data_IF_473479017586
#
_entry.id   IF_473479017586
#
_cell.length_a   1.000
_cell.length_b   1.000
_cell.length_c   1.000
_cell.angle_alpha   90.00
_cell.angle_beta   90.00
_cell.angle_gamma   90.00
#
_symmetry.space_group_name_H-M   'P 1'
#
loop_
_entity.id
_entity.type
_entity.pdbx_description
1 polymer ?
#
# COMPACT_ATOMS: atom_id res chain seq x y z
N UNK A 1 -4.33 1.36 -19.80
CA UNK A 1 -5.26 0.54 -19.44
C UNK A 1 -6.82 0.52 -19.51
N UNK A 2 -7.55 -0.93 -19.35
CA UNK A 2 -8.68 -0.91 -19.87
C UNK A 2 -9.58 -0.40 -18.46
N UNK A 3 -9.18 -0.24 -17.48
CA UNK A 3 -10.57 0.22 -16.33
C UNK A 3 -10.30 1.98 -16.50
N UNK A 4 -8.46 2.34 -17.04
CA UNK A 4 -8.92 3.85 -16.67
C UNK A 4 -9.15 4.46 -17.79
N UNK A 5 -9.62 3.70 -19.07
CA UNK A 5 -10.29 4.15 -20.71
C UNK A 5 -11.90 4.12 -19.92
N UNK A 6 -12.19 2.78 -18.84
CA UNK A 6 -14.02 3.05 -18.30
C UNK A 6 -14.09 4.06 -17.87
N UNK A 7 -13.28 4.22 -16.83
CA UNK A 7 -13.15 5.56 -15.56
C UNK A 7 -12.95 7.15 -16.66
N UNK A 8 -12.48 7.53 -17.91
CA UNK A 8 -12.17 8.44 -18.72
C UNK A 8 -11.50 9.50 -17.82
N UNK A 9 -10.40 8.30 -17.20
CA UNK A 9 -9.26 9.25 -16.80
C UNK A 9 -8.44 9.12 -17.41
N UNK A 10 -7.00 9.99 -17.21
CA UNK A 10 -5.90 9.90 -17.93
C UNK A 10 -5.17 9.21 -17.36
N UNK A 11 -4.51 7.82 -18.17
CA UNK A 11 -3.11 7.22 -17.42
C UNK A 11 -1.62 8.25 -16.74
N UNK A 12 -1.55 7.47 -15.61
CA UNK A 12 -0.20 8.30 -14.65
C UNK A 12 0.91 7.80 -15.67
N UNK A 13 2.23 8.28 -15.23
CA UNK A 13 3.45 8.31 -15.65
C UNK A 13 3.99 7.04 -14.81
N UNK A 14 3.22 7.01 -13.97
CA UNK A 14 4.13 5.99 -12.95
C UNK A 14 2.41 5.32 -12.45
N UNK A 15 2.78 3.56 -12.65
CA UNK A 15 2.00 2.84 -12.41
C UNK A 15 2.28 1.97 -11.81
N UNK A 16 1.40 1.46 -10.43
CA UNK A 16 1.78 0.19 -9.35
C UNK A 16 1.05 -0.65 -9.69
N UNK A 17 1.28 -1.77 -9.99
CA UNK A 17 0.32 -3.30 -10.36
C UNK A 17 0.45 -3.64 -8.73
N UNK A 18 -0.26 -4.55 -8.01
CA UNK A 18 -0.07 -5.23 -7.03
C UNK A 18 -1.14 -6.49 -7.49
N UNK A 19 -0.28 -7.85 -7.47
CA UNK A 19 -0.82 -9.17 -7.46
C UNK A 19 -1.21 -9.59 -5.92
N UNK A 20 -2.24 -10.04 -5.78
CA UNK A 20 -3.21 -10.42 -4.50
C UNK A 20 -2.76 -11.49 -4.54
N UNK A 21 -2.57 -12.72 -5.65
CA UNK A 21 -2.13 -14.09 -6.00
C UNK A 21 -0.62 -14.25 -5.76
N UNK A 22 -0.15 -13.32 -6.63
CA UNK A 22 1.47 -13.23 -6.66
C UNK A 22 2.34 -12.75 -5.31
N UNK A 23 1.47 -11.98 -4.43
CA UNK A 23 2.37 -11.33 -3.25
C UNK A 23 3.71 -10.09 -4.08
N UNK A 24 2.79 -9.84 -4.68
CA UNK A 24 4.27 -8.72 -5.83
C UNK A 24 3.59 -7.13 -6.09
N UNK A 25 4.44 -6.82 -5.95
CA UNK A 25 4.20 -4.82 -6.52
C UNK A 25 4.98 -4.72 -7.85
N UNK A 26 4.87 -4.74 -8.87
CA UNK A 26 4.98 -4.32 -10.12
C UNK A 26 4.80 -2.79 -10.41
N UNK A 27 6.03 -1.78 -10.42
CA UNK A 27 6.58 -0.66 -10.68
C UNK A 27 6.41 -0.63 -12.23
N UNK A 28 5.86 0.34 -12.87
CA UNK A 28 5.74 0.79 -14.43
C UNK A 28 6.43 2.45 -14.21
N UNK A 29 7.10 2.85 -15.30
CA UNK A 29 6.98 4.49 -15.75
C UNK A 29 6.64 4.33 -16.78
N UNK A 30 6.02 5.26 -17.73
CA UNK A 30 5.25 5.38 -19.05
C UNK A 30 5.45 3.81 -20.02
N UNK A 31 4.91 2.83 -19.13
CA UNK A 31 4.63 1.83 -19.60
C UNK A 31 5.91 0.55 -19.63
N UNK A 32 6.69 1.16 -19.43
CA UNK A 32 8.15 -0.07 -19.10
C UNK A 32 8.23 -0.23 -17.69
N UNK A 33 8.88 -1.82 -17.27
CA UNK A 33 8.95 -1.94 -16.45
C UNK A 33 10.06 -1.60 -15.54
N UNK A 34 10.21 -0.70 -14.47
CA UNK A 34 11.06 -0.27 -13.53
C UNK A 34 11.32 -0.99 -12.23
N UNK A 35 11.00 -1.63 -11.33
CA UNK A 35 11.07 -2.52 -10.74
C UNK A 35 9.80 -3.64 -10.01
N UNK A 36 10.18 -4.99 -9.45
CA UNK A 36 9.39 -5.66 -8.83
C UNK A 36 9.70 -5.80 -6.95
N UNK A 37 8.92 -5.63 -6.14
CA UNK A 37 9.02 -5.60 -5.08
C UNK A 37 7.99 -6.72 -4.45
N UNK A 38 8.46 -7.49 -3.47
CA UNK A 38 7.96 -8.80 -2.58
C UNK A 38 7.03 -7.22 -1.46
N UNK A 39 5.69 -8.15 -1.47
CA UNK A 39 4.69 -7.39 -0.98
C UNK A 39 3.70 -8.75 -0.44
N UNK A 40 3.40 -8.04 0.47
CA UNK A 40 2.46 -8.90 1.56
C UNK A 40 1.04 -8.33 1.25
N UNK A 41 -0.33 -8.70 1.37
CA UNK A 41 -1.52 -8.03 1.79
C UNK A 41 -2.16 -9.05 2.56
N UNK A 42 -3.58 -8.60 2.84
CA UNK A 42 -4.28 -9.29 3.66
C UNK A 42 -4.39 -10.64 4.09
N UNK A 43 -4.41 -11.01 5.42
CA UNK A 43 -4.46 -12.63 5.74
C UNK A 43 -6.15 -13.06 5.75
N UNK A 44 -6.87 -11.88 4.96
CA UNK A 44 -8.76 -12.53 5.26
C UNK A 44 -8.45 -12.21 3.52
N UNK A 45 -9.50 -12.85 2.98
CA UNK A 45 -9.76 -12.86 1.37
C UNK A 45 -9.87 -11.23 1.02
N UNK A 46 -9.63 -11.24 -0.27
CA UNK A 46 -9.55 -9.56 -0.80
C UNK A 46 -11.10 -9.60 -0.27
N UNK A 47 -11.26 -8.02 0.10
CA UNK A 47 -12.72 -7.11 0.45
C UNK A 47 -12.40 -5.80 0.18
N UNK A 48 -13.13 -5.15 -0.62
CA UNK A 48 -13.81 -3.86 -0.46
C UNK A 48 -13.96 -3.34 0.53
N UNK A 49 -15.04 -4.27 1.16
CA UNK A 49 -16.15 -3.68 2.80
C UNK A 49 -15.12 -3.58 3.67
N UNK A 50 -15.53 -2.58 4.55
CA UNK A 50 -15.28 -1.86 5.65
C UNK A 50 -15.33 -3.53 6.92
N UNK A 51 -14.55 -2.91 7.87
CA UNK A 51 -14.26 -3.95 8.84
C UNK A 51 -14.07 -5.75 8.18
N UNK A 52 -13.90 -5.85 6.80
CA UNK A 52 -13.46 -7.25 6.46
C UNK A 52 -12.55 -7.23 6.31
N UNK A 53 -11.42 -6.50 7.23
CA UNK A 53 -9.52 -6.52 7.04
C UNK A 53 -9.23 -6.89 5.69
N UNK A 54 -10.12 -7.07 4.66
CA UNK A 54 -9.52 -7.75 3.25
C UNK A 54 -8.98 -6.44 2.25
N UNK A 55 -7.91 -6.86 1.93
CA UNK A 55 -7.57 -5.83 0.80
C UNK A 55 -8.19 -5.69 0.10
N UNK A 56 -8.57 -4.16 -0.42
CA UNK A 56 -9.28 -4.44 -1.71
C UNK A 56 -8.61 -4.25 -2.96
N UNK A 57 -9.20 -4.01 -4.39
CA UNK A 57 -9.00 -4.71 -5.52
C UNK A 57 -9.41 -3.11 -6.43
N UNK A 58 -8.87 -3.16 -7.50
CA UNK A 58 -9.15 -2.31 -8.16
C UNK A 58 -8.13 -1.18 -8.38
N UNK A 59 -8.75 -0.35 -9.18
CA UNK A 59 -7.81 1.12 -9.48
C UNK A 59 -8.03 1.81 -8.10
N UNK A 60 -7.19 2.48 -7.56
CA UNK A 60 -6.74 3.35 -6.96
C UNK A 60 -5.85 4.61 -7.36
N UNK A 61 -5.47 5.89 -6.64
CA UNK A 61 -4.28 6.48 -6.52
C UNK A 61 -4.04 6.32 -5.21
N UNK A 62 -2.62 6.79 -5.38
CA UNK A 62 -2.04 7.47 -4.14
C UNK A 62 -2.23 8.93 -3.65
N UNK A 63 -2.80 9.19 -3.13
CA UNK A 63 -3.15 10.13 -2.98
C UNK A 63 -2.53 11.64 -1.86
N UNK A 64 -1.13 10.84 -0.66
CA UNK A 64 -0.36 10.97 -0.30
C UNK A 64 0.65 10.22 0.12
N UNK A 65 1.70 10.89 0.20
CA UNK A 65 3.42 10.36 1.16
C UNK A 65 3.46 10.64 2.36
N UNK A 66 3.69 10.21 2.98
CA UNK A 66 3.64 10.27 4.68
C UNK A 66 5.29 10.17 5.07
N UNK A 67 5.85 10.88 5.52
CA UNK A 67 6.91 9.94 6.59
C UNK A 67 8.60 10.21 5.44
N UNK A 68 7.99 11.38 4.66
CA UNK A 68 9.53 11.92 3.43
C UNK A 68 10.79 12.69 4.44
N UNK A 69 12.04 11.94 4.54
CA UNK A 69 13.18 12.85 5.33
C UNK A 69 12.65 12.13 6.47
N UNK A 70 12.03 10.75 7.14
CA UNK A 70 11.99 10.36 8.02
C UNK A 70 13.30 9.14 8.16
N UNK A 71 13.99 8.65 9.43
CA UNK A 71 15.03 7.47 8.92
C UNK A 71 14.29 5.92 9.03
N UNK A 72 15.02 5.23 8.24
CA UNK A 72 14.61 3.85 7.83
C UNK A 72 14.00 2.95 9.49
N UNK A 73 13.02 2.18 9.12
CA UNK A 73 12.50 1.39 10.32
C UNK A 73 11.58 2.60 11.49
N UNK A 74 11.42 3.93 10.59
CA UNK A 74 10.50 4.37 12.15
C UNK A 74 9.19 4.23 11.98
N UNK A 75 8.91 4.55 13.04
CA UNK A 75 7.23 3.65 13.09
C UNK A 75 6.43 5.00 13.44
N UNK A 76 5.03 4.52 12.79
CA UNK A 76 4.29 5.55 12.76
C UNK A 76 3.08 5.02 13.46
N UNK A 77 2.06 5.88 14.12
CA UNK A 77 1.36 5.70 15.07
C UNK A 77 -0.36 6.80 14.22
N UNK A 78 -1.47 6.72 14.16
CA UNK A 78 -2.46 7.34 13.44
C UNK A 78 -1.67 8.47 12.08
N UNK A 79 -0.73 8.09 11.26
CA UNK A 79 0.25 8.14 10.10
C UNK A 79 1.48 9.39 10.67
N UNK A 80 1.22 9.88 11.83
CA UNK A 80 2.49 10.30 12.33
C UNK A 80 4.07 9.52 13.20
N UNK A 81 4.84 9.95 12.74
CA UNK A 81 6.06 9.39 13.22
C UNK A 81 5.79 9.53 14.96
N UNK A 82 6.70 8.14 15.67
CA UNK A 82 6.50 8.05 16.95
C UNK A 82 7.99 8.72 17.15
N UNK A 83 8.95 8.72 16.88
CA UNK A 83 10.51 9.02 17.21
C UNK A 83 11.07 7.82 17.71
N UNK A 84 10.35 6.84 17.10
CA UNK A 84 11.00 5.06 17.37
C UNK A 84 11.36 4.63 16.41
N UNK A 85 12.44 3.61 16.03
CA UNK A 85 12.31 3.09 15.26
C UNK A 85 11.71 1.36 15.86
N UNK A 86 11.63 0.39 14.64
CA UNK A 86 10.48 -1.28 15.31
C UNK A 86 11.21 -1.85 15.87
N UNK A 87 13.12 -1.50 16.10
CA UNK A 87 13.50 -2.33 16.47
C UNK A 87 13.59 -1.53 18.06
N UNK A 88 13.68 -0.66 18.00
CA UNK A 88 13.79 0.05 19.56
C UNK A 88 12.60 0.30 20.51
N UNK A 89 11.20 -0.65 19.83
CA UNK A 89 9.93 -0.54 20.35
C UNK A 89 10.06 -1.75 21.66
N UNK A 90 9.09 -1.65 22.60
CA UNK A 90 9.35 -2.39 23.44
C UNK A 90 8.39 -3.55 22.59
N UNK A 91 8.90 -5.14 23.41
CA UNK A 91 8.83 -6.12 22.98
C UNK A 91 7.20 -6.45 22.44
N UNK A 92 6.34 -6.44 23.20
CA UNK A 92 4.88 -6.18 22.76
C UNK A 92 4.47 -5.25 22.29
N UNK A 93 5.32 -4.46 21.52
CA UNK A 93 4.89 -3.54 20.23
C UNK A 93 5.43 -3.95 19.15
N UNK A 94 6.73 -4.77 19.02
CA UNK A 94 7.36 -5.23 17.55
C UNK A 94 6.43 -6.51 17.59
N UNK A 95 5.70 -7.10 18.39
CA UNK A 95 4.98 -8.62 17.94
C UNK A 95 3.79 -8.13 16.77
N UNK A 96 3.79 -6.90 17.36
CA UNK A 96 2.41 -6.28 16.14
C UNK A 96 2.60 -5.92 14.53
N UNK A 97 1.56 -5.80 13.96
CA UNK A 97 1.70 -5.30 12.49
C UNK A 97 2.08 -3.88 12.39
N UNK A 98 3.27 -3.27 12.49
CA UNK A 98 3.95 -2.03 12.93
C UNK A 98 3.89 -1.56 11.25
N UNK A 99 3.37 -0.40 11.25
CA UNK A 99 3.61 0.89 10.10
C UNK A 99 4.79 1.79 9.90
N UNK A 100 5.93 1.28 9.18
CA UNK A 100 7.00 1.90 9.05
C UNK A 100 7.81 2.48 8.05
N UNK A 101 8.62 3.17 8.21
CA UNK A 101 9.52 3.41 7.26
C UNK A 101 8.56 4.73 6.27
N UNK A 102 7.82 4.55 5.69
CA UNK A 102 6.87 5.66 4.80
C UNK A 102 5.53 4.90 4.90
N UNK A 103 4.63 5.67 4.39
CA UNK A 103 3.15 5.56 4.08
C UNK A 103 3.04 6.14 2.57
N UNK A 104 2.60 4.99 1.88
CA UNK A 104 1.43 5.66 0.54
C UNK A 104 -0.08 5.23 0.92
N UNK A 105 -0.65 6.55 1.06
CA UNK A 105 -2.01 6.49 1.80
C UNK A 105 -2.69 6.33 0.15
N UNK A 106 -3.77 5.53 0.27
CA UNK A 106 -4.78 4.72 -1.02
C UNK A 106 -6.04 5.54 -0.97
N UNK A 107 -6.05 6.33 -1.93
CA UNK A 107 -7.97 6.17 -2.31
C UNK A 107 -8.56 5.36 -3.27
N UNK A 108 -9.93 4.97 -3.49
CA UNK A 108 -10.58 4.46 -4.49
C UNK A 108 -10.41 5.08 -5.60
N UNK A 109 -10.70 5.11 -6.98
CA UNK A 109 -11.11 5.86 -7.66
C UNK A 109 -12.49 4.85 -8.60
N UNK A 110 -12.90 3.89 -8.06
CA UNK A 110 -14.08 3.16 -8.61
C UNK A 110 -15.38 3.31 -7.70
N UNK A 111 -16.07 4.01 -7.92
CA UNK A 111 -17.51 4.47 -7.28
C UNK A 111 -18.27 3.21 -7.14
N UNK A 112 -18.57 2.85 -5.78
CA UNK A 112 -19.36 1.21 -5.18
C UNK A 112 -18.68 0.03 -5.72
N UNK A 113 -17.29 0.46 -5.72
CA UNK A 113 -16.40 -0.48 -5.64
C UNK A 113 -15.67 -0.31 -4.79
N UNK A 114 -14.63 0.80 -4.66
CA UNK A 114 -13.65 0.88 -3.56
C UNK A 114 -13.39 2.39 -3.19
N UNK A 115 -14.66 3.02 -3.70
CA UNK A 115 -14.68 4.13 -3.14
C UNK A 115 -16.56 4.69 -2.53
N UNK A 116 -16.57 5.39 -1.57
CA UNK A 116 -17.68 5.73 -1.09
C UNK A 116 -18.39 4.56 -0.11
N UNK A 117 -19.33 5.14 0.35
CA UNK A 117 -20.55 4.23 1.38
C UNK A 117 -19.53 3.27 2.29
N UNK A 118 -19.72 2.09 2.40
CA UNK A 118 -18.89 1.57 3.30
C UNK A 118 -17.58 0.49 2.35
N UNK A 119 -17.21 0.60 1.22
CA UNK A 119 -16.03 0.19 0.29
C UNK A 119 -15.22 1.28 0.15
N UNK A 120 -15.33 2.29 0.79
CA UNK A 120 -14.27 3.52 0.64
C UNK A 120 -13.22 2.88 1.41
N UNK A 121 -11.97 3.31 0.24
CA UNK A 121 -10.41 2.71 0.83
C UNK A 121 -9.81 3.78 1.04
N UNK A 122 -9.81 4.81 1.42
CA UNK A 122 -9.77 6.35 1.64
C UNK A 122 -10.51 6.10 3.34
N UNK A 123 -11.36 5.28 3.38
CA UNK A 123 -11.79 5.80 4.89
C UNK A 123 -11.38 4.70 5.76
N UNK A 124 -11.40 3.62 4.97
CA UNK A 124 -10.77 2.50 5.57
C UNK A 124 -9.33 2.32 5.86
N UNK A 125 -8.41 3.56 5.77
CA UNK A 125 -6.75 3.78 6.27
C UNK A 125 -6.50 2.63 5.56
N UNK A 126 -6.70 2.22 4.15
CA UNK A 126 -5.74 1.40 3.67
C UNK A 126 -4.75 1.90 2.97
N UNK A 127 -3.57 1.45 3.00
CA UNK A 127 -1.61 2.09 2.87
C UNK A 127 -0.82 1.32 2.08
N UNK A 128 0.40 1.73 1.66
CA UNK A 128 1.12 0.57 0.93
C UNK A 128 2.02 1.62 2.20
N UNK A 129 2.86 0.39 2.88
CA UNK A 129 3.54 0.89 4.06
C UNK A 129 4.77 0.07 4.28
N UNK A 130 5.93 0.66 5.10
CA UNK A 130 7.08 -0.75 5.45
C UNK A 130 6.90 -1.57 6.74
N UNK A 131 6.89 -2.19 6.55
CA UNK A 131 6.72 -3.51 7.77
C UNK A 131 8.60 -3.46 8.66
N UNK A 132 7.92 -4.34 10.08
CA UNK A 132 8.96 -4.75 11.24
C UNK A 132 8.91 -6.05 11.03
N UNK A 133 8.05 -7.25 10.13
CA UNK A 133 8.25 -8.30 9.96
C UNK A 133 8.23 -8.31 8.32
N UNK A 134 9.98 -8.38 8.10
CA UNK A 134 10.04 -8.18 6.62
C UNK A 134 10.22 -10.24 5.80
N UNK A 135 10.40 -10.51 7.23
CA UNK A 135 10.50 -12.10 7.29
C UNK A 135 8.92 -12.61 7.00
N UNK A 136 8.25 -11.63 6.58
CA UNK A 136 6.62 -12.41 6.51
C UNK A 136 6.55 -11.78 5.14
N UNK A 137 7.17 -11.25 4.17
CA UNK A 137 6.93 -10.62 3.15
C UNK A 137 6.78 -11.99 1.74
N UNK A 138 6.33 -11.61 1.22
CA UNK A 138 5.72 -12.55 -0.23
C UNK A 138 4.55 -13.64 0.34
N UNK A 139 4.11 -13.50 1.50
CA UNK A 139 2.87 -14.13 1.84
C UNK A 139 1.65 -13.26 2.35
N UNK A 140 0.70 -13.84 2.46
CA UNK A 140 -0.59 -12.90 3.09
C UNK A 140 0.14 -12.58 4.72
N UNK A 141 -0.08 -11.63 5.41
CA UNK A 141 0.46 -11.03 6.60
C UNK A 141 -0.50 -9.94 7.42
N UNK A 142 -1.14 -9.01 6.36
CA UNK A 142 -1.66 -7.83 6.94
C UNK A 142 -2.84 -8.12 7.29
N UNK A 143 -3.31 -6.80 7.71
CA UNK A 143 -4.77 -6.53 8.24
C UNK A 143 -5.39 -5.50 7.12
N UNK A 144 -5.33 -6.12 5.68
CA UNK A 144 -5.83 -5.08 4.44
C UNK A 144 -5.07 -4.24 3.75
N UNK A 145 -3.47 -3.70 4.68
CA UNK A 145 -2.69 -3.04 3.60
C UNK A 145 -2.15 -3.63 2.85
N UNK A 146 -1.07 -3.07 2.03
CA UNK A 146 0.35 -3.83 1.40
C UNK A 146 1.19 -3.17 1.96
N UNK A 147 1.83 -4.67 2.24
CA UNK A 147 3.50 -4.29 2.69
C UNK A 147 4.56 -4.63 1.57
N UNK A 148 5.48 -3.99 2.29
CA UNK A 148 6.71 -3.89 1.75
C UNK A 148 8.17 -3.42 2.31
N UNK A 149 9.07 -4.09 2.62
CA UNK A 149 10.70 -3.76 2.87
C UNK A 149 10.69 -2.41 3.46
N UNK A 150 11.31 -2.17 4.14
CA UNK A 150 11.78 -0.87 5.27
C UNK A 150 12.43 -0.01 3.83
N UNK A 151 13.08 -0.61 3.23
CA UNK A 151 14.52 0.28 2.58
C UNK A 151 13.05 0.35 1.20
N UNK A 152 12.71 -0.45 0.78
CA UNK A 152 11.58 -0.54 -0.49
C UNK A 152 10.74 0.03 -0.71
N UNK A 153 9.82 0.23 0.55
CA UNK A 153 9.07 1.68 0.15
C UNK A 153 9.56 2.75 0.27
N UNK A 154 10.34 3.09 0.93
CA UNK A 154 11.55 4.44 1.31
C UNK A 154 11.91 4.53 -0.77
N UNK A 155 12.28 3.75 -1.48
CA UNK A 155 12.67 3.83 -2.69
C UNK A 155 11.53 4.07 -3.59
N UNK A 156 10.68 3.02 -3.32
CA UNK A 156 9.21 3.53 -3.92
C UNK A 156 8.81 5.08 -3.81
N UNK A 157 8.58 5.42 -2.20
CA UNK A 157 8.12 6.21 -2.41
C UNK A 157 8.84 8.27 -2.59
N UNK A 158 9.73 7.60 -3.33
CA UNK A 158 11.11 8.65 -3.45
C UNK A 158 10.79 8.88 -5.43
N UNK A 159 10.34 7.86 -5.84
CA UNK A 159 9.71 7.41 -7.36
C UNK A 159 8.30 7.98 -7.69
N UNK A 160 7.38 7.68 -6.51
CA UNK A 160 5.81 7.83 -7.11
C UNK A 160 5.71 9.40 -6.36
N UNK A 161 4.38 9.52 -7.07
CA UNK A 161 3.80 11.19 -6.31
C UNK A 161 2.47 11.14 -5.84
N UNK A 162 1.99 11.62 -5.05
CA UNK A 162 0.81 11.83 -5.14
C UNK A 162 -0.29 12.07 -6.69
N UNK A 163 -1.14 11.46 -6.86
CA UNK A 163 -1.83 11.14 -8.22
C UNK A 163 -1.50 9.83 -9.21
N UNK A 164 -0.43 8.94 -8.38
CA UNK A 164 0.59 7.97 -8.94
C UNK A 164 -1.13 7.10 -8.56
N UNK A 165 -1.04 6.18 -10.04
CA UNK A 165 -2.12 5.11 -10.32
C UNK A 165 -1.59 3.81 -9.15
N UNK A 166 -2.56 3.40 -8.82
CA UNK A 166 -2.62 1.78 -8.43
C UNK A 166 -3.37 0.61 -8.55
N UNK A 167 -3.09 -0.20 -9.23
CA UNK A 167 -4.44 -1.00 -9.29
C UNK A 167 -3.81 -2.89 -8.48
N UNK A 168 -4.77 -2.93 -7.75
CA UNK A 168 -4.72 -3.69 -6.59
C UNK A 168 -5.74 -4.95 -7.99
N UNK A 169 -5.08 -6.02 -8.37
CA UNK A 169 -5.67 -7.14 -8.73
C UNK A 169 -5.36 -8.68 -7.89
N UNK A 170 -6.45 -9.49 -8.58
CA UNK A 170 -6.90 -10.73 -7.50
C UNK A 170 -5.93 -11.68 -8.17
N UNK A 171 -5.07 -11.38 -9.30
CA UNK A 171 -4.72 -12.36 -10.11
C UNK A 171 -2.81 -12.40 -9.96
#
# INVERSE_FOLDING_TARGET
MKVVEQLKIEETQDLLIVSVKQQRLYHQKEGKSVKTYVASTSLKAPSCKEDSLGTPWGLHEVCEVIGVGQPLGMVFQGRKPIGLHHWDCEEDMQQKNLITSRILRLTGLQEGLNRGGDQDTFKRFVYLHGTNHEDRLGRPASSGCIQLGNQEVIDLANQVSSGSHLFISLN
#
